data_IF_192275300560
#
_entry.id   IF_192275300560
#
_cell.length_a   1.000
_cell.length_b   1.000
_cell.length_c   1.000
_cell.angle_alpha   90.00
_cell.angle_beta   90.00
_cell.angle_gamma   90.00
#
_symmetry.space_group_name_H-M   'P 1'
#
loop_
_entity.id
_entity.type
_entity.pdbx_description
1 polymer ?
#
# COMPACT_ATOMS: atom_id res chain seq x y z
N UNK A 1 -2.83 -4.42 -1.42
CA UNK A 1 -1.96 -3.76 -1.69
C UNK A 1 -1.05 -3.64 -3.54
N UNK A 2 -0.28 -2.51 -3.60
CA UNK A 2 0.05 -2.77 -5.46
C UNK A 2 1.77 -3.63 -5.53
N UNK A 3 2.54 -2.99 -4.27
CA UNK A 3 3.89 -3.75 -4.28
C UNK A 3 4.45 -4.40 -3.03
N UNK A 4 4.71 -5.14 -3.05
CA UNK A 4 5.61 -5.61 -1.63
C UNK A 4 5.91 -4.83 -0.72
N UNK A 5 7.22 -3.93 -0.90
CA UNK A 5 7.36 -3.03 -0.05
C UNK A 5 8.39 -3.42 1.20
N UNK A 6 7.40 -3.51 2.05
CA UNK A 6 7.72 -4.06 3.71
C UNK A 6 7.12 -5.43 3.82
N UNK A 7 6.35 -5.50 3.07
CA UNK A 7 5.77 -6.84 3.02
C UNK A 7 6.49 -8.41 2.74
N UNK A 8 5.66 -9.76 3.00
CA UNK A 8 6.79 -10.71 3.09
C UNK A 8 6.13 -11.59 2.51
N UNK A 9 7.01 -12.15 1.06
CA UNK A 9 6.61 -13.58 0.25
C UNK A 9 5.72 -14.44 1.06
N UNK A 10 4.68 -15.08 0.84
CA UNK A 10 4.07 -15.83 1.72
C UNK A 10 5.59 -17.29 1.73
N UNK A 11 5.91 -17.71 0.82
CA UNK A 11 7.27 -18.48 0.79
C UNK A 11 8.55 -18.17 1.74
N UNK A 12 8.97 -16.70 2.37
CA UNK A 12 9.52 -16.59 2.84
C UNK A 12 9.32 -16.81 4.49
N UNK A 13 10.41 -17.09 5.77
CA UNK A 13 9.96 -17.05 7.10
C UNK A 13 9.48 -15.45 7.29
N UNK A 14 8.82 -15.62 8.98
CA UNK A 14 8.39 -14.36 9.20
C UNK A 14 10.06 -13.78 9.44
N UNK A 15 10.28 -12.61 9.24
CA UNK A 15 11.01 -11.54 9.62
C UNK A 15 11.10 -11.17 10.86
N UNK A 16 12.20 -10.50 11.72
CA UNK A 16 11.56 -10.20 12.79
C UNK A 16 11.18 -8.75 12.93
N UNK A 17 11.37 -8.00 12.08
CA UNK A 17 10.39 -6.79 11.95
C UNK A 17 8.81 -7.16 12.14
N UNK A 18 8.34 -8.17 11.63
CA UNK A 18 7.32 -8.36 11.27
C UNK A 18 6.85 -9.10 12.32
N UNK A 19 7.18 -10.26 12.83
CA UNK A 19 7.44 -11.25 13.95
C UNK A 19 7.03 -10.31 15.23
N UNK A 20 7.90 -9.04 15.86
CA UNK A 20 7.58 -7.95 16.27
C UNK A 20 6.34 -7.43 16.14
N UNK A 21 5.68 -7.16 15.19
CA UNK A 21 4.35 -5.99 14.75
C UNK A 21 3.52 -6.92 15.23
N UNK A 22 3.84 -8.38 14.59
CA UNK A 22 2.35 -9.42 15.08
C UNK A 22 2.23 -9.48 16.21
N UNK A 23 3.49 -9.89 16.98
CA UNK A 23 3.49 -9.55 18.45
C UNK A 23 2.66 -8.39 19.34
N UNK A 24 2.96 -7.43 18.93
CA UNK A 24 2.80 -6.46 19.77
C UNK A 24 1.06 -6.18 19.02
N UNK A 25 0.77 -6.60 18.27
CA UNK A 25 -0.81 -6.30 17.84
C UNK A 25 -1.51 -7.43 18.16
N UNK A 26 -0.92 -8.68 18.30
CA UNK A 26 -1.81 -9.78 18.82
C UNK A 26 -2.50 -10.81 17.52
N UNK A 27 -1.62 -10.80 16.86
CA UNK A 27 -2.55 -10.57 15.22
C UNK A 27 -1.98 -12.70 15.51
N UNK A 28 -3.04 -13.23 15.56
CA UNK A 28 -3.78 -14.80 15.40
C UNK A 28 -2.68 -15.45 13.83
N UNK A 29 -2.14 -16.24 13.59
CA UNK A 29 -1.46 -16.76 12.76
C UNK A 29 -2.64 -17.08 11.86
N UNK A 30 -3.68 -17.81 12.37
CA UNK A 30 -5.16 -18.16 11.56
C UNK A 30 -5.86 -16.92 10.94
N UNK A 31 -5.16 -15.70 11.27
CA UNK A 31 -5.89 -14.52 10.70
C UNK A 31 -5.22 -14.36 9.35
N UNK A 32 -4.17 -14.66 9.23
CA UNK A 32 -3.10 -14.99 8.03
C UNK A 32 -3.40 -15.38 6.80
N UNK A 33 -3.63 -15.06 5.68
CA UNK A 33 -4.19 -15.31 4.28
C UNK A 33 -2.92 -14.85 3.24
N UNK A 34 -2.92 -15.97 1.68
CA UNK A 34 -1.97 -14.78 0.78
C UNK A 34 -2.85 -13.69 0.01
N UNK A 35 -2.29 -13.16 -0.10
CA UNK A 35 -2.44 -11.96 -1.34
C UNK A 35 -1.64 -11.49 -2.37
N UNK A 36 -2.51 -11.13 -3.42
CA UNK A 36 -1.76 -10.91 -4.85
C UNK A 36 -1.41 -9.57 -5.21
N UNK A 37 -0.07 -9.06 -5.12
CA UNK A 37 0.41 -7.84 -5.50
C UNK A 37 -0.08 -7.86 -6.89
N UNK A 38 -0.67 -6.37 -7.22
CA UNK A 38 -1.39 -6.04 -9.04
C UNK A 38 0.13 -5.98 -9.67
N UNK A 39 1.07 -5.31 -9.15
CA UNK A 39 2.29 -4.74 -9.98
C UNK A 39 3.17 -5.93 -10.33
N UNK A 40 3.22 -6.69 -9.81
CA UNK A 40 4.07 -7.91 -9.70
C UNK A 40 3.96 -9.36 -9.60
N UNK A 41 2.96 -9.48 -9.19
CA UNK A 41 2.22 -10.57 -9.43
C UNK A 41 2.76 -11.75 -8.30
N UNK A 42 3.21 -10.92 -7.12
CA UNK A 42 3.54 -11.93 -6.18
C UNK A 42 2.33 -11.84 -5.11
N UNK A 43 3.03 -13.26 -4.35
CA UNK A 43 1.89 -13.89 -3.39
C UNK A 43 2.68 -13.45 -2.01
N UNK A 44 1.94 -12.76 -1.31
CA UNK A 44 2.42 -12.38 0.15
C UNK A 44 1.09 -12.44 0.87
N UNK A 45 1.74 -12.69 2.44
CA UNK A 45 1.09 -12.46 3.22
C UNK A 45 0.48 -11.17 3.16
N UNK A 46 -0.57 -10.89 4.07
CA UNK A 46 -1.38 -10.21 4.58
C UNK A 46 -0.64 -8.34 4.66
N UNK A 47 -0.97 -7.47 3.95
CA UNK A 47 -0.40 -6.49 3.61
C UNK A 47 -1.32 -4.90 3.27
N UNK A 48 -1.77 -3.95 3.63
CA UNK A 48 -2.57 -3.67 3.03
C UNK A 48 -2.28 -1.54 2.87
N UNK A 49 -2.03 -1.51 1.69
CA UNK A 49 -1.58 -0.12 1.40
C UNK A 49 -2.58 0.94 1.98
N UNK A 50 -2.30 2.41 2.46
CA UNK A 50 -3.06 3.39 3.09
C UNK A 50 -3.69 4.25 2.15
N UNK A 51 -3.45 4.18 0.58
CA UNK A 51 -3.70 4.83 -0.14
C UNK A 51 -5.05 5.28 -0.19
N UNK A 52 -5.99 4.18 -0.15
CA UNK A 52 -7.37 4.36 -0.59
C UNK A 52 -7.77 3.38 0.46
N UNK A 53 -8.82 4.13 1.04
CA UNK A 53 -9.61 3.31 2.28
C UNK A 53 -11.26 3.64 2.17
N UNK A 54 -12.21 2.36 1.84
CA UNK A 54 -13.06 2.91 2.44
C UNK A 54 -13.41 1.97 3.66
N UNK A 55 -14.19 2.67 4.68
CA UNK A 55 -14.77 2.29 6.14
C UNK A 55 -15.61 2.74 6.25
N UNK A 56 -16.21 1.47 7.59
CA UNK A 56 -17.68 1.65 8.23
C UNK A 56 -17.17 2.08 9.40
N UNK A 57 -17.47 3.76 9.93
CA UNK A 57 -16.96 4.53 10.51
C UNK A 57 -17.15 4.05 12.11
N UNK A 58 -18.34 3.38 12.54
CA UNK A 58 -19.09 2.62 13.65
C UNK A 58 -18.37 1.39 13.71
N UNK A 59 -17.27 0.57 12.76
CA UNK A 59 -16.44 -0.32 13.30
C UNK A 59 -15.15 -0.18 13.71
N UNK A 60 -15.10 1.15 14.07
CA UNK A 60 -13.35 1.39 14.44
C UNK A 60 -12.47 1.31 13.91
N UNK A 61 -12.29 0.83 13.04
CA UNK A 61 -10.98 0.48 12.19
C UNK A 61 -9.63 1.50 12.59
N UNK A 62 -10.17 2.97 11.97
CA UNK A 62 -9.62 3.98 11.66
C UNK A 62 -9.13 4.74 13.51
N UNK A 63 -9.64 4.16 14.38
CA UNK A 63 -8.92 4.51 16.01
C UNK A 63 -8.73 3.60 16.23
N UNK A 64 -8.74 2.25 15.97
CA UNK A 64 -7.72 1.09 16.30
C UNK A 64 -6.32 0.73 15.65
N UNK A 65 -6.24 1.91 14.30
CA UNK A 65 -5.00 1.82 13.33
C UNK A 65 -4.24 2.89 14.29
N UNK A 66 -4.87 4.18 14.67
CA UNK A 66 -4.07 5.00 15.48
C UNK A 66 -3.44 4.44 16.50
N UNK A 67 -4.33 3.80 17.24
CA UNK A 67 -3.68 3.01 18.59
C UNK A 67 -3.00 2.08 18.14
N UNK A 68 -2.98 0.86 17.14
CA UNK A 68 -1.89 0.05 17.13
C UNK A 68 -0.86 0.80 16.22
N UNK A 69 -0.50 2.17 15.46
CA UNK A 69 0.76 2.61 15.26
C UNK A 69 0.96 3.62 16.53
N UNK A 70 0.90 4.13 17.53
CA UNK A 70 0.78 4.45 18.37
C UNK A 70 1.96 3.18 19.82
N UNK A 71 0.88 2.16 19.66
CA UNK A 71 2.17 1.51 20.26
C UNK A 71 2.97 0.21 19.08
N UNK A 72 3.41 0.76 18.32
CA UNK A 72 4.27 0.40 17.10
C UNK A 72 5.46 1.68 17.31
N UNK A 73 5.29 2.90 17.33
CA UNK A 73 6.23 3.71 17.32
C UNK A 73 6.51 3.78 18.50
N UNK A 74 5.88 3.33 20.04
CA UNK A 74 6.58 3.69 21.17
C UNK A 74 7.23 2.20 21.47
N UNK A 75 7.46 1.07 20.69
CA UNK A 75 8.35 -0.27 20.42
C UNK A 75 9.75 0.19 20.76
N UNK A 76 10.63 0.06 21.76
CA UNK A 76 12.12 0.38 21.15
C UNK A 76 12.92 -0.31 20.10
N UNK A 77 11.97 -1.98 20.37
CA UNK A 77 13.17 -2.48 19.02
C UNK A 77 12.27 -2.43 17.83
N UNK A 78 11.01 -1.81 17.43
CA UNK A 78 10.67 -1.11 16.08
C UNK A 78 11.60 -0.27 15.55
N UNK A 79 11.41 0.82 16.80
CA UNK A 79 11.83 2.35 16.61
C UNK A 79 13.45 1.83 16.32
N UNK A 80 14.70 1.12 16.51
CA UNK A 80 15.76 0.75 16.03
C UNK A 80 16.30 0.44 14.58
N UNK A 81 14.70 -1.09 14.64
CA UNK A 81 14.46 -1.33 12.94
C UNK A 81 14.65 -0.03 12.06
N UNK A 82 13.42 0.71 12.47
CA UNK A 82 13.08 1.63 11.79
C UNK A 82 14.05 3.43 11.48
N UNK A 83 15.03 2.78 12.73
CA UNK A 83 16.58 4.15 12.48
C UNK A 83 17.46 3.71 11.95
N UNK A 84 17.45 2.15 11.25
CA UNK A 84 18.43 1.51 10.63
C UNK A 84 18.11 1.32 9.37
N UNK A 85 16.38 1.52 8.70
CA UNK A 85 15.86 0.80 7.67
C UNK A 85 14.68 1.89 7.38
N UNK A 86 15.09 2.96 6.12
CA UNK A 86 14.18 4.39 5.84
C UNK A 86 12.68 3.64 5.43
N UNK A 87 13.24 2.87 4.24
CA UNK A 87 11.49 1.81 4.50
C UNK A 87 10.60 1.65 5.40
N UNK A 88 11.27 0.75 6.27
CA UNK A 88 10.64 0.36 7.78
C UNK A 88 9.91 1.74 8.28
N UNK A 89 10.74 2.65 8.42
CA UNK A 89 10.48 3.71 9.12
C UNK A 89 9.35 4.23 8.44
N UNK A 90 9.45 4.54 7.02
CA UNK A 90 8.35 4.92 5.91
C UNK A 90 6.78 4.08 6.08
N UNK A 91 6.99 2.92 6.20
CA UNK A 91 5.93 2.51 6.04
C UNK A 91 5.37 1.40 7.17
N UNK A 92 6.07 1.68 8.49
CA UNK A 92 5.17 1.34 10.13
C UNK A 92 3.83 1.90 9.76
N UNK A 93 3.49 3.05 9.50
CA UNK A 93 2.01 3.22 9.47
C UNK A 93 0.93 1.69 8.92
N UNK A 94 1.63 1.45 7.52
CA UNK A 94 0.76 0.42 6.87
C UNK A 94 0.74 -0.38 7.25
N UNK A 95 2.38 -0.95 8.16
CA UNK A 95 2.47 -2.31 9.39
C UNK A 95 0.65 -2.06 10.30
N UNK A 96 1.01 -1.10 10.82
CA UNK A 96 0.18 -0.92 11.72
C UNK A 96 -1.14 -0.99 11.52
N UNK A 97 -1.78 -0.72 10.39
CA UNK A 97 -3.34 -0.64 9.46
C UNK A 97 -3.30 -2.15 9.52
N UNK A 98 -2.18 -2.95 9.07
CA UNK A 98 -2.47 -4.37 9.16
C UNK A 98 -2.71 -5.20 10.27
N UNK A 99 -2.38 -5.01 10.67
CA UNK A 99 -2.69 -5.36 12.22
C UNK A 99 -4.00 -5.56 12.98
N UNK A 100 -4.34 -4.04 12.89
CA UNK A 100 -5.74 -3.63 12.94
C UNK A 100 -6.38 -4.20 12.08
N UNK A 101 -6.84 -4.17 10.64
CA UNK A 101 -7.24 -4.76 9.83
C UNK A 101 -7.49 -6.46 10.34
N UNK A 102 -5.96 -7.03 10.53
CA UNK A 102 -6.47 -8.83 11.39
C UNK A 102 -6.58 -9.09 12.09
N UNK A 103 -6.78 -8.24 13.40
CA UNK A 103 -6.81 -8.02 14.58
C UNK A 103 -8.49 -8.18 14.90
N UNK A 104 -9.31 -7.10 14.34
CA UNK A 104 -10.50 -6.24 14.20
C UNK A 104 -11.51 -7.25 12.86
N UNK A 105 -11.25 -7.53 12.06
CA UNK A 105 -11.92 -8.00 10.92
C UNK A 105 -12.10 -8.93 10.40
N UNK A 106 -12.85 -10.08 10.15
CA UNK A 106 -12.53 -11.13 9.75
C UNK A 106 -12.37 -11.52 8.13
N UNK A 107 -11.84 -12.64 7.34
CA UNK A 107 -11.48 -12.35 6.06
C UNK A 107 -12.82 -12.07 5.43
N UNK A 108 -14.00 -12.12 5.72
CA UNK A 108 -15.15 -11.68 5.11
C UNK A 108 -15.89 -10.88 4.81
N UNK A 109 -15.25 -9.83 5.75
CA UNK A 109 -15.77 -8.09 6.20
C UNK A 109 -14.60 -7.74 5.12
N UNK A 110 -13.30 -8.04 4.69
CA UNK A 110 -12.64 -7.34 4.17
C UNK A 110 -13.15 -7.76 2.53
N UNK A 111 -13.10 -6.54 1.92
CA UNK A 111 -13.16 -5.79 0.39
C UNK A 111 -11.68 -5.52 -0.40
N UNK A 112 -10.99 -6.17 -1.12
CA UNK A 112 -10.30 -5.68 -1.73
C UNK A 112 -10.74 -4.85 -3.19
N UNK A 113 -10.58 -3.81 -3.30
CA UNK A 113 -10.70 -2.78 -4.51
C UNK A 113 -10.35 -3.43 -5.88
N UNK A 114 -11.20 -3.10 -7.09
CA UNK A 114 -10.38 -3.42 -8.48
C UNK A 114 -9.00 -3.21 -8.81
N UNK A 115 -8.00 -3.46 -9.79
CA UNK A 115 -7.45 -2.99 -10.05
C UNK A 115 -7.33 -1.43 -10.68
N UNK A 116 -8.81 -1.08 -11.16
CA UNK A 116 -9.29 0.21 -11.30
C UNK A 116 -8.82 1.69 -10.36
N UNK A 117 -9.17 1.16 -9.19
CA UNK A 117 -9.53 2.25 -8.05
C UNK A 117 -7.96 2.11 -7.67
N UNK A 118 -7.33 3.38 -7.34
CA UNK A 118 -6.18 3.75 -6.61
C UNK A 118 -4.98 3.49 -7.37
N UNK A 119 -5.41 3.84 -9.25
CA UNK A 119 -4.21 2.75 -9.95
C UNK A 119 -2.99 3.75 -9.97
N UNK A 120 -2.20 3.32 -10.04
CA UNK A 120 -0.85 3.68 -9.77
C UNK A 120 -0.01 4.23 -11.00
N UNK A 121 -0.33 5.25 -11.24
CA UNK A 121 0.41 5.37 -12.93
C UNK A 121 1.69 5.85 -12.88
N UNK A 122 2.22 5.33 -13.97
CA UNK A 122 3.95 5.17 -14.11
C UNK A 122 4.50 4.55 -13.22
N UNK A 123 3.71 3.41 -12.65
CA UNK A 123 4.47 2.88 -10.75
C UNK A 123 6.19 2.51 -11.45
N UNK A 124 6.20 1.51 -12.63
CA UNK A 124 6.80 0.84 -13.27
C UNK A 124 7.91 1.74 -13.12
N UNK A 125 7.92 3.25 -13.47
CA UNK A 125 9.54 4.04 -14.27
C UNK A 125 9.95 4.34 -12.91
N UNK A 126 8.71 4.69 -12.06
CA UNK A 126 9.29 5.23 -10.57
C UNK A 126 9.71 3.76 -9.88
N UNK A 127 9.45 2.50 -9.80
CA UNK A 127 9.49 1.27 -8.87
C UNK A 127 9.75 0.12 -9.19
N UNK A 128 10.22 0.01 -10.92
CA UNK A 128 10.29 -0.99 -11.29
C UNK A 128 9.68 -2.15 -11.50
N UNK A 129 8.32 -1.68 -10.98
CA UNK A 129 7.28 -2.57 -11.70
C UNK A 129 6.79 -3.60 -13.02
N UNK A 130 6.95 -5.01 -12.41
CA UNK A 130 6.57 -5.76 -13.89
C UNK A 130 5.53 -5.52 -14.63
N UNK A 131 4.38 -4.89 -14.13
CA UNK A 131 3.27 -4.29 -14.62
C UNK A 131 2.97 -2.75 -14.91
N UNK A 132 3.56 -2.38 -16.64
CA UNK A 132 3.35 -1.13 -17.02
C UNK A 132 1.53 -0.65 -16.54
N UNK A 133 1.71 0.81 -15.84
CA UNK A 133 0.66 1.61 -15.33
C UNK A 133 0.57 2.70 -16.31
N UNK A 134 -0.12 2.50 -17.83
CA UNK A 134 0.28 3.56 -18.73
C UNK A 134 -1.15 4.00 -19.25
N UNK A 135 -2.25 3.16 -19.06
CA UNK A 135 -3.53 3.32 -19.48
C UNK A 135 -4.44 3.70 -18.72
N UNK A 136 -5.24 4.84 -18.41
CA UNK A 136 -6.52 5.18 -17.75
C UNK A 136 -7.93 5.43 -18.71
N UNK A 137 -7.95 4.47 -19.85
CA UNK A 137 -9.31 4.18 -20.21
C UNK A 137 -10.15 3.50 -19.45
N UNK A 138 -10.00 2.84 -18.53
CA UNK A 138 -11.27 2.72 -17.37
C UNK A 138 -10.64 2.65 -16.13
N UNK A 139 -10.27 3.45 -15.59
CA UNK A 139 -9.32 4.28 -14.18
C UNK A 139 -10.59 5.01 -13.70
N UNK A 140 -10.24 4.34 -12.61
CA UNK A 140 -12.31 5.00 -11.86
C UNK A 140 -10.85 6.43 -10.77
N UNK A 141 -10.10 5.82 -10.18
CA UNK A 141 -9.47 6.79 -9.49
C UNK A 141 -7.70 6.47 -9.85
N UNK A 142 -6.75 7.27 -10.06
CA UNK A 142 -5.65 7.09 -9.92
C UNK A 142 -4.73 7.48 -8.67
N UNK A 143 -3.70 7.68 -8.61
CA UNK A 143 -2.53 7.72 -7.95
C UNK A 143 -1.33 8.30 -8.42
N UNK A 144 -0.36 9.20 -8.83
CA UNK A 144 0.67 9.63 -9.14
C UNK A 144 1.88 9.66 -8.14
N UNK A 145 1.77 9.19 -7.08
CA UNK A 145 2.92 9.14 -5.61
C UNK A 145 3.69 10.43 -6.03
N UNK A 146 5.22 10.86 -6.04
CA UNK A 146 6.10 11.49 -6.48
C UNK A 146 6.20 12.00 -8.41
N UNK A 147 5.52 11.13 -8.95
CA UNK A 147 6.47 11.37 -10.58
C UNK A 147 5.75 12.61 -11.33
N UNK A 148 4.74 13.19 -10.28
CA UNK A 148 4.84 14.95 -11.61
C UNK A 148 5.60 15.65 -11.15
N UNK A 149 6.52 15.40 -10.01
CA UNK A 149 7.45 16.64 -9.25
C UNK A 149 8.33 16.58 -10.50
N UNK A 150 8.97 15.58 -11.39
CA UNK A 150 9.71 15.67 -12.09
C UNK A 150 9.37 14.63 -13.05
N UNK A 151 8.26 14.51 -14.24
CA UNK A 151 8.65 13.97 -15.27
C UNK A 151 9.19 13.71 -15.66
N UNK A 152 9.34 12.68 -16.91
CA UNK A 152 9.59 12.28 -18.31
C UNK A 152 9.28 13.62 -19.28
N UNK A 153 10.04 14.36 -19.98
CA UNK A 153 8.97 15.34 -20.65
C UNK A 153 8.41 15.08 -21.45
N UNK A 154 8.24 13.70 -22.12
CA UNK A 154 7.26 13.60 -23.17
C UNK A 154 6.00 12.44 -22.39
N UNK A 155 5.81 12.67 -21.24
CA UNK A 155 4.69 11.33 -20.12
C UNK A 155 3.37 11.64 -20.90
N UNK A 156 2.96 12.45 -21.43
CA UNK A 156 1.67 12.87 -22.29
C UNK A 156 1.93 11.28 -23.47
N UNK A 157 2.49 11.14 -23.97
CA UNK A 157 2.67 10.17 -25.49
C UNK A 157 2.91 8.87 -24.59
N UNK A 158 3.53 8.68 -23.50
CA UNK A 158 3.76 7.51 -22.75
C UNK A 158 2.03 7.12 -22.05
N UNK A 159 0.77 8.09 -21.99
CA UNK A 159 -0.05 7.79 -20.87
C UNK A 159 -1.33 7.44 -22.31
N UNK A 160 -2.00 6.71 -21.79
CA UNK A 160 -2.98 5.89 -23.10
C UNK A 160 -4.35 6.45 -22.32
N UNK A 161 -5.14 7.16 -22.67
CA UNK A 161 -6.55 7.37 -22.12
C UNK A 161 -7.23 8.54 -22.78
N UNK A 162 -8.13 8.64 -22.36
CA UNK A 162 -9.06 10.30 -22.78
C UNK A 162 -8.25 11.15 -23.02
N UNK A 163 -8.41 12.10 -24.22
CA UNK A 163 -7.10 12.93 -24.15
C UNK A 163 -7.66 14.10 -22.93
N UNK A 164 -9.23 14.18 -22.95
CA UNK A 164 -9.53 15.79 -21.84
C UNK A 164 -8.90 15.36 -20.62
N UNK A 165 -8.80 13.89 -20.11
CA UNK A 165 -8.23 13.62 -18.41
C UNK A 165 -6.75 14.05 -18.79
N UNK A 166 -6.15 13.58 -19.87
CA UNK A 166 -4.57 13.93 -19.87
C UNK A 166 -4.43 15.31 -19.70
N UNK A 167 -5.09 16.06 -20.79
CA UNK A 167 -4.97 17.72 -20.99
C UNK A 167 -4.97 18.26 -18.92
N UNK A 168 -6.33 17.66 -18.90
CA UNK A 168 -6.28 18.15 -17.09
C UNK A 168 -5.24 17.58 -16.29
N UNK A 169 -4.76 16.22 -16.43
CA UNK A 169 -3.38 15.75 -15.73
C UNK A 169 -2.44 17.07 -15.67
N UNK A 170 -1.97 17.67 -17.04
CA UNK A 170 -1.16 18.02 -17.66
C UNK A 170 -1.60 19.83 -16.75
N UNK A 171 -2.53 20.06 -16.71
CA UNK A 171 -2.71 21.55 -16.27
C UNK A 171 -2.74 21.62 -14.73
N UNK A 172 -3.08 20.49 -13.82
CA UNK A 172 -3.22 20.58 -12.59
C UNK A 172 -2.39 19.76 -11.60
N UNK A 173 -1.38 18.84 -12.32
CA UNK A 173 -0.62 18.00 -11.37
C UNK A 173 1.16 18.38 -11.39
N UNK A 174 1.24 19.78 -11.80
CA UNK A 174 2.54 20.17 -12.70
C UNK A 174 3.06 21.80 -11.18
N UNK A 175 2.18 21.40 -10.00
CA UNK A 175 1.83 22.80 -9.25
C UNK A 175 3.19 22.62 -7.79
#
# INVERSE_FOLDING_TARGET
MMHKNVGLLTSEPVDPFWHRIYERNAVAEASLFPMVTPADGDTIRPYFNAGCLVVRPERGLLQRWRDEFTLLYQDSILREMCAQDVKKRIFLHQTALTGAILNHLERGEIMEFSDRINYPIFFEQMFGAKKKFNNINDVITFRHESYFRDPDPDWENQLQGPPDKIAWMREHLFK
#
